data_IF_423104812107
#
_entry.id   IF_423104812107
#
_cell.length_a   1.000
_cell.length_b   1.000
_cell.length_c   1.000
_cell.angle_alpha   90.00
_cell.angle_beta   90.00
_cell.angle_gamma   90.00
#
_symmetry.space_group_name_H-M   'P 1'
#
loop_
_entity.id
_entity.type
_entity.pdbx_description
1 polymer ?
#
# COMPACT_ATOMS: atom_id res chain seq x y z
N UNK A 1 17.15 -0.15 14.00
CA UNK A 1 15.97 0.55 13.26
C UNK A 1 15.45 -0.23 12.16
N UNK A 2 13.69 -0.17 12.57
CA UNK A 2 12.90 -1.33 11.79
C UNK A 2 12.22 -0.17 11.05
N UNK A 3 11.47 -0.27 9.72
CA UNK A 3 10.47 0.78 8.91
C UNK A 3 9.16 -0.43 9.09
N UNK A 4 8.26 0.58 10.08
CA UNK A 4 7.14 -0.42 10.31
C UNK A 4 6.05 0.38 10.15
N UNK A 5 6.17 1.25 10.38
CA UNK A 5 4.74 2.86 10.24
C UNK A 5 5.09 3.90 9.05
N UNK A 6 3.77 3.94 8.19
CA UNK A 6 3.88 5.15 7.57
C UNK A 6 2.85 5.87 7.59
N UNK A 7 2.41 6.92 7.54
CA UNK A 7 1.33 8.01 7.42
C UNK A 7 1.32 8.39 6.26
N UNK A 8 0.28 8.66 5.74
CA UNK A 8 -0.14 9.26 4.92
C UNK A 8 -1.47 10.61 4.90
N UNK A 9 -1.48 11.71 3.70
CA UNK A 9 -2.23 12.44 4.20
C UNK A 9 -3.82 12.06 3.56
N UNK A 10 -4.80 12.83 3.62
CA UNK A 10 -6.08 12.55 3.54
C UNK A 10 -6.75 13.53 3.51
N UNK A 11 -7.17 14.10 1.99
CA UNK A 11 -8.45 15.62 1.83
C UNK A 11 -9.53 15.28 2.27
N UNK A 12 -10.28 13.91 2.06
CA UNK A 12 -11.27 13.70 3.05
C UNK A 12 -11.55 12.47 3.75
N UNK A 13 -11.32 12.47 4.83
CA UNK A 13 -11.39 11.53 5.97
C UNK A 13 -11.98 10.36 5.99
N UNK A 14 -12.83 10.58 5.53
CA UNK A 14 -14.45 9.18 5.43
C UNK A 14 -13.90 8.50 4.31
N UNK A 15 -13.70 9.04 3.29
CA UNK A 15 -13.41 8.50 2.20
C UNK A 15 -12.15 7.46 1.93
N UNK A 16 -11.27 8.29 2.64
CA UNK A 16 -9.64 6.96 2.87
C UNK A 16 -9.73 6.41 4.16
N UNK A 17 -10.74 6.49 5.28
CA UNK A 17 -10.81 5.11 6.01
C UNK A 17 -11.88 4.35 5.43
N UNK A 18 -12.45 4.46 4.70
CA UNK A 18 -13.45 3.67 4.35
C UNK A 18 -12.91 2.89 3.32
N UNK A 19 -12.18 3.23 2.21
CA UNK A 19 -11.22 2.73 1.40
C UNK A 19 -10.06 1.76 2.23
N UNK A 20 -9.52 2.25 3.09
CA UNK A 20 -8.54 1.58 3.68
C UNK A 20 -9.12 -0.08 4.39
N UNK A 21 -10.57 0.46 5.06
CA UNK A 21 -11.22 -0.49 5.63
C UNK A 21 -11.48 -1.68 4.35
N UNK A 22 -11.72 -1.20 2.97
CA UNK A 22 -11.91 -1.95 1.87
C UNK A 22 -10.57 -2.81 1.70
N UNK A 23 -9.86 -2.36 1.40
CA UNK A 23 -8.55 -3.06 1.45
C UNK A 23 -8.41 -4.10 1.95
N UNK A 24 -8.57 -4.14 3.23
CA UNK A 24 -8.92 -5.69 4.40
C UNK A 24 -8.33 -5.02 5.72
N UNK A 25 -7.61 -3.56 5.87
CA UNK A 25 -6.50 -3.18 6.86
C UNK A 25 -7.94 -3.24 8.23
N UNK A 26 -7.31 -3.28 9.51
CA UNK A 26 -8.06 -3.54 10.86
C UNK A 26 -7.46 -1.33 11.41
N UNK A 27 -9.19 -1.08 11.37
CA UNK A 27 -9.10 -0.28 12.43
C UNK A 27 -8.53 -0.11 13.66
N UNK A 28 -7.64 0.47 14.37
CA UNK A 28 -7.27 0.56 15.81
C UNK A 28 -6.87 1.63 16.48
N UNK A 29 -7.00 2.50 15.77
CA UNK A 29 -7.27 4.33 16.72
C UNK A 29 -7.98 5.21 15.38
N UNK A 30 -8.68 5.89 15.94
CA UNK A 30 -9.70 7.03 15.42
C UNK A 30 -9.44 8.22 16.03
N UNK A 31 -9.33 9.36 15.77
CA UNK A 31 -9.71 10.38 16.61
C UNK A 31 -10.36 11.57 15.96
N UNK A 32 -11.16 12.19 16.35
CA UNK A 32 -11.56 13.26 15.58
C UNK A 32 -11.89 13.58 13.94
N UNK A 33 -11.90 12.51 13.38
CA UNK A 33 -12.52 12.43 12.14
C UNK A 33 -11.36 13.31 11.54
N UNK A 34 -9.89 13.40 12.10
CA UNK A 34 -8.77 13.83 11.84
C UNK A 34 -7.45 12.88 11.54
N UNK A 35 -7.40 11.78 12.29
CA UNK A 35 -6.32 11.13 12.32
C UNK A 35 -7.06 9.37 12.44
N UNK A 36 -6.23 8.24 11.66
CA UNK A 36 -6.81 6.87 11.91
C UNK A 36 -5.46 5.69 11.90
N UNK A 37 -4.98 4.98 12.33
CA UNK A 37 -3.86 3.89 12.18
C UNK A 37 -5.22 2.78 12.02
N UNK A 38 -4.22 2.23 11.26
CA UNK A 38 -4.47 0.92 10.93
C UNK A 38 -3.47 -0.33 10.99
N UNK A 39 -3.48 -1.52 11.22
CA UNK A 39 -2.94 -2.55 11.50
C UNK A 39 -3.26 -3.16 10.19
N UNK A 40 -2.40 -3.91 9.60
CA UNK A 40 -2.17 -4.92 8.72
C UNK A 40 -2.92 -5.98 8.73
N UNK A 41 -2.88 -6.93 7.67
CA UNK A 41 -3.82 -8.33 7.94
C UNK A 41 -2.48 -9.19 8.34
N UNK A 42 -1.26 -9.22 7.94
CA UNK A 42 0.06 -9.70 8.29
C UNK A 42 1.21 -8.51 8.44
N UNK A 43 1.88 -9.57 9.60
CA UNK A 43 3.16 -8.81 10.37
C UNK A 43 2.86 -7.71 10.82
N UNK A 44 3.73 -6.70 11.37
CA UNK A 44 3.47 -5.69 12.65
C UNK A 44 3.42 -4.36 11.96
N UNK A 45 3.50 -4.36 10.66
CA UNK A 45 3.16 -3.04 10.02
C UNK A 45 2.02 -2.24 10.46
N UNK A 46 2.43 -0.87 10.37
CA UNK A 46 0.66 0.13 10.22
C UNK A 46 0.57 1.09 9.48
N UNK A 47 -0.37 1.74 8.84
CA UNK A 47 -0.47 2.60 7.96
C UNK A 47 -1.00 3.77 9.04
N UNK A 48 -1.27 4.61 8.99
CA UNK A 48 -2.11 5.66 9.43
C UNK A 48 -2.68 6.88 8.07
N UNK A 49 -3.73 7.70 8.33
CA UNK A 49 -4.50 8.13 7.74
C UNK A 49 -4.50 9.81 8.25
N UNK A 50 -3.79 11.04 7.89
CA UNK A 50 -3.94 12.24 8.87
C UNK A 50 -4.42 13.43 7.82
N UNK A 51 -5.55 13.72 8.56
CA UNK A 51 -6.49 14.79 7.72
C UNK A 51 -5.23 15.92 7.38
N UNK A 52 -5.30 16.46 5.94
CA UNK A 52 -4.53 17.43 5.01
C UNK A 52 -5.34 18.14 4.41
N UNK A 53 -5.48 19.61 4.30
CA UNK A 53 -5.97 20.21 3.28
C UNK A 53 -5.50 19.98 1.73
N UNK A 54 -4.57 19.47 1.46
CA UNK A 54 -3.81 19.11 0.42
C UNK A 54 -3.14 18.04 0.31
N UNK A 55 -2.82 17.13 -0.26
CA UNK A 55 -2.27 15.64 -0.16
C UNK A 55 -1.16 16.21 -1.91
N UNK A 56 0.10 16.36 -1.71
CA UNK A 56 0.87 16.07 -2.70
C UNK A 56 1.09 14.98 -3.61
N UNK A 57 0.98 15.69 -4.83
CA UNK A 57 1.30 14.17 -5.59
C UNK A 57 2.36 14.03 -6.45
N UNK A 58 2.71 12.23 -6.72
CA UNK A 58 4.07 11.97 -6.90
C UNK A 58 5.18 11.82 -5.81
N UNK A 59 4.64 11.33 -4.49
CA UNK A 59 5.48 11.57 -3.35
C UNK A 59 5.78 10.06 -3.62
N UNK A 60 5.77 9.15 -1.77
CA UNK A 60 6.19 8.39 -1.87
C UNK A 60 5.06 7.04 -2.48
N UNK A 61 5.26 5.85 -2.62
CA UNK A 61 4.73 4.87 -3.04
C UNK A 61 4.44 3.61 -2.04
N UNK A 62 3.66 3.55 -1.34
CA UNK A 62 3.48 2.50 -0.49
C UNK A 62 3.19 0.91 -1.25
N UNK A 63 3.49 -0.19 -0.80
CA UNK A 63 4.01 -1.71 -1.45
C UNK A 63 3.35 -2.10 -0.37
N UNK A 64 1.80 -3.07 -0.67
CA UNK A 64 1.40 -4.03 -0.36
C UNK A 64 1.69 -4.97 -0.65
N UNK A 65 2.68 -6.40 0.03
CA UNK A 65 3.25 -7.53 -0.33
C UNK A 65 1.77 -8.33 -0.33
N UNK A 66 0.91 -9.32 -1.33
CA UNK A 66 0.12 -10.03 -1.20
C UNK A 66 0.90 -11.18 -1.21
N UNK A 67 -0.02 -12.58 -1.44
CA UNK A 67 0.61 -13.86 -1.57
C UNK A 67 -0.08 -14.11 -3.35
N UNK A 68 -1.59 -13.74 -3.52
CA UNK A 68 -1.77 -13.78 -4.73
C UNK A 68 -2.36 -11.91 -5.38
N UNK A 69 -1.67 -11.90 -6.31
CA UNK A 69 -1.87 -9.77 -7.04
C UNK A 69 -3.18 -10.37 -7.54
N UNK A 70 -3.38 -11.30 -8.54
CA UNK A 70 -4.84 -10.79 -9.08
C UNK A 70 -5.82 -11.73 -8.54
N UNK A 71 -5.79 -12.47 -7.84
CA UNK A 71 -7.05 -12.43 -6.88
C UNK A 71 -7.05 -11.23 -5.53
N UNK A 72 -6.18 -10.69 -5.19
CA UNK A 72 -6.75 -9.94 -4.68
C UNK A 72 -7.23 -8.88 -5.02
N UNK A 73 -6.73 -8.34 -6.25
CA UNK A 73 -7.00 -7.51 -7.36
C UNK A 73 -8.69 -7.59 -7.75
N UNK A 74 -8.80 -9.07 -8.07
CA UNK A 74 -10.43 -8.98 -8.24
C UNK A 74 -10.98 -8.87 -7.11
N UNK A 75 -10.94 -8.94 -6.12
CA UNK A 75 -11.39 -8.88 -4.84
C UNK A 75 -11.25 -7.71 -4.15
N UNK A 76 -10.55 -6.52 -4.82
CA UNK A 76 -10.63 -5.12 -4.82
C UNK A 76 -11.94 -4.75 -5.50
N UNK A 77 -11.40 -4.89 -6.59
CA UNK A 77 -12.75 -4.30 -7.62
C UNK A 77 -13.44 -4.92 -7.51
N UNK A 78 -14.54 -5.93 -6.93
CA UNK A 78 -15.43 -6.17 -6.52
C UNK A 78 -16.22 -5.41 -5.27
N UNK A 79 -15.01 -4.55 -4.81
CA UNK A 79 -16.01 -3.64 -3.85
C UNK A 79 -15.85 -2.74 -4.07
N UNK A 80 -15.36 -1.93 -5.50
CA UNK A 80 -15.44 -1.05 -6.30
C UNK A 80 -14.06 0.09 -6.57
N UNK A 81 -13.67 -0.96 -5.74
CA UNK A 81 -11.76 -0.34 -6.00
C UNK A 81 -11.22 -0.23 -7.68
N UNK A 82 -10.92 1.12 -7.88
CA UNK A 82 -10.27 1.08 -9.17
C UNK A 82 -8.97 0.94 -9.04
N UNK A 83 -8.41 0.45 -10.14
CA UNK A 83 -6.69 0.31 -10.67
C UNK A 83 -6.80 1.23 -11.73
N UNK A 84 -5.21 1.42 -11.32
CA UNK A 84 -4.76 2.11 -12.94
C UNK A 84 -3.41 1.46 -13.74
N UNK A 85 -3.62 0.31 -12.74
CA UNK A 85 -2.61 -1.04 -13.76
C UNK A 85 -3.40 -1.96 -13.40
N UNK A 86 -3.21 -2.70 -14.08
CA UNK A 86 -3.97 -4.61 -13.80
C UNK A 86 -2.42 -4.96 -13.32
N UNK A 87 -2.99 -6.38 -12.66
CA UNK A 87 -1.54 -7.48 -12.68
C UNK A 87 -0.87 -7.41 -13.63
N UNK A 88 0.44 -7.21 -13.56
CA UNK A 88 1.58 -7.53 -14.58
C UNK A 88 2.77 -7.70 -14.28
N UNK A 89 3.42 -8.94 -15.04
CA UNK A 89 4.92 -8.78 -14.57
C UNK A 89 6.04 -8.08 -14.82
N UNK A 90 6.87 -7.53 -13.85
CA UNK A 90 7.78 -6.42 -14.36
C UNK A 90 8.90 -7.07 -14.93
N UNK A 91 10.02 -6.60 -15.34
CA UNK A 91 11.44 -6.46 -15.72
C UNK A 91 12.18 -7.31 -14.54
N UNK A 92 11.79 -6.41 -13.32
CA UNK A 92 12.83 -6.51 -11.94
C UNK A 92 12.09 -7.91 -11.51
N UNK A 93 11.41 -8.63 -11.77
CA UNK A 93 10.44 -10.27 -11.44
C UNK A 93 9.82 -10.12 -10.41
N UNK A 94 8.49 -9.19 -10.10
CA UNK A 94 7.85 -8.66 -9.24
C UNK A 94 6.75 -8.66 -10.49
N UNK A 95 5.68 -9.49 -9.71
CA UNK A 95 3.84 -9.29 -10.00
C UNK A 95 3.59 -8.16 -9.83
N UNK A 96 3.06 -6.83 -10.40
CA UNK A 96 2.41 -5.82 -9.55
C UNK A 96 1.00 -5.39 -9.83
N UNK A 97 0.56 -4.73 -9.02
CA UNK A 97 -1.17 -3.90 -9.93
C UNK A 97 -1.02 -2.46 -8.66
N UNK A 98 -1.09 -2.01 -9.98
CA UNK A 98 -1.17 -0.12 -9.51
C UNK A 98 -3.18 0.66 -9.25
N UNK A 99 -2.76 1.25 -7.80
CA UNK A 99 -4.01 1.82 -7.81
C UNK A 99 -3.57 3.09 -6.66
N UNK A 100 -4.60 4.07 -6.70
CA UNK A 100 -4.41 5.48 -5.69
C UNK A 100 -5.92 4.90 -4.78
N UNK A 101 -5.26 5.75 -3.74
CA UNK A 101 -6.29 6.09 -2.53
C UNK A 101 -6.57 7.42 -2.84
N UNK A 102 -8.43 7.65 -1.87
CA UNK A 102 -9.13 8.90 -2.57
C UNK A 102 -8.34 10.13 -2.76
N UNK A 103 -7.30 10.38 -1.76
CA UNK A 103 -6.42 11.34 -1.81
C UNK A 103 -5.29 11.80 -2.63
N UNK A 104 -5.16 10.32 -3.50
CA UNK A 104 -4.02 10.52 -4.79
C UNK A 104 -3.30 9.19 -4.33
N UNK A 105 -2.89 9.00 -3.00
CA UNK A 105 -1.95 8.27 -2.73
C UNK A 105 -1.38 7.44 -3.33
N UNK A 106 -0.04 6.57 -4.11
CA UNK A 106 0.07 5.36 -5.02
C UNK A 106 0.32 4.27 -3.97
N UNK A 107 -0.41 2.94 -4.48
CA UNK A 107 -0.30 1.89 -4.13
C UNK A 107 0.29 0.88 -4.86
N UNK A 108 0.68 0.34 -4.49
CA UNK A 108 1.30 -0.86 -5.60
C UNK A 108 1.01 -2.33 -4.85
N UNK A 109 0.26 -2.88 -5.23
CA UNK A 109 0.22 -4.62 -4.44
C UNK A 109 1.32 -5.17 -5.35
N UNK A 110 1.78 -6.27 -4.74
CA UNK A 110 3.19 -6.91 -5.43
C UNK A 110 3.50 -8.05 -4.95
N UNK A 111 3.84 -8.99 -5.45
CA UNK A 111 4.39 -10.90 -5.14
C UNK A 111 6.04 -10.47 -5.52
N UNK A 112 6.93 -10.58 -4.52
CA UNK A 112 8.34 -10.61 -4.98
C UNK A 112 8.86 -11.13 -4.78
N UNK A 113 8.62 -12.46 -3.92
CA UNK A 113 9.40 -13.26 -2.86
C UNK A 113 10.35 -13.00 -2.60
N UNK A 114 11.75 -14.39 -3.08
CA UNK A 114 12.95 -13.42 -2.90
C UNK A 114 13.53 -12.51 -3.09
N UNK A 115 12.73 -12.15 -4.38
CA UNK A 115 13.53 -11.44 -5.61
C UNK A 115 13.77 -9.66 -5.33
N UNK A 116 12.83 -9.16 -4.19
CA UNK A 116 12.91 -8.13 -3.29
C UNK A 116 14.14 -8.14 -2.49
N UNK A 117 14.57 -8.81 -1.34
CA UNK A 117 16.12 -8.70 -1.29
C UNK A 117 17.31 -9.50 -1.79
N UNK A 118 16.67 -10.57 -2.03
CA UNK A 118 17.69 -11.31 -3.00
C UNK A 118 17.42 -11.58 -4.64
N UNK A 119 17.70 -10.77 -5.49
CA UNK A 119 17.29 -10.57 -6.76
C UNK A 119 18.33 -11.34 -7.44
N UNK A 120 18.58 -11.89 -8.79
CA UNK A 120 19.57 -12.24 -9.22
C UNK A 120 20.53 -10.91 -9.51
N UNK A 121 20.47 -9.84 -9.35
CA UNK A 121 21.57 -8.76 -10.07
C UNK A 121 21.99 -7.88 -8.19
N UNK A 122 21.67 -8.51 -7.12
CA UNK A 122 21.86 -8.65 -5.71
C UNK A 122 23.41 -7.83 -5.57
N UNK A 123 23.33 -6.89 -5.23
CA UNK A 123 25.35 -6.40 -4.59
C UNK A 123 25.64 -7.87 -4.05
N UNK A 124 26.88 -8.14 -4.30
CA UNK A 124 27.76 -8.91 -3.17
C UNK A 124 28.21 -8.47 -1.66
N UNK A 125 28.34 -9.10 -0.52
CA UNK A 125 28.62 -8.34 0.59
C UNK A 125 29.39 -7.17 1.05
N UNK A 126 30.65 -7.44 0.19
CA UNK A 126 31.26 -6.21 0.37
C UNK A 126 31.32 -5.08 -0.72
N UNK A 127 30.15 -5.24 -1.15
CA UNK A 127 29.59 -4.00 -2.32
C UNK A 127 28.90 -3.07 -1.05
N UNK A 128 29.06 -1.75 -1.23
CA UNK A 128 28.35 -0.86 -0.43
C UNK A 128 28.06 0.67 -1.16
#
# INVERSE_FOLDING_TARGET
MRLNQVTVGATNFQESLAFYLKVGLRLIVSARDEYARFELPDGEATLSIHLQTTVPQGGPIIYFEVDDVDSTAARLRSKGIAFTEGPTDQPWLWREARLSDPAGNEICLFKAGENRRYPPWRLGPTAT
#
